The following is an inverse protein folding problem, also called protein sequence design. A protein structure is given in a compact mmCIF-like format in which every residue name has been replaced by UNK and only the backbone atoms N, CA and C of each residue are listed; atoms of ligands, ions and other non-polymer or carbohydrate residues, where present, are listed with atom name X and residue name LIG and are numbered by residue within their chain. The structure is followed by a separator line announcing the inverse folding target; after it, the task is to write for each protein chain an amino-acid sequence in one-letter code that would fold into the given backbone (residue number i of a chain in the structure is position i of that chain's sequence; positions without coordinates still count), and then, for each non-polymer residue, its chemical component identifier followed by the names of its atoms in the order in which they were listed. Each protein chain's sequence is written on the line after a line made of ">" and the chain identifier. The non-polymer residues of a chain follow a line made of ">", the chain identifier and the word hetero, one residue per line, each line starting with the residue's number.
data_IF_385647321457
#
_entry.id   IF_385647321457
#
_cell.length_a   1.000
_cell.length_b   1.000
_cell.length_c   1.000
_cell.angle_alpha   90.00
_cell.angle_beta   90.00
_cell.angle_gamma   90.00
#
_symmetry.space_group_name_H-M   'P 1'
#
loop_
_entity.id
_entity.type
_entity.pdbx_description
1 polymer ?
#
# COMPACT_ATOMS: atom_id res chain seq x y z
N UNK A 1 -3.12 -21.17 3.58
CA UNK A 1 -2.87 -19.68 2.85
C UNK A 1 -3.87 -18.72 3.52
N UNK A 2 -2.93 -17.55 3.80
CA UNK A 2 -3.27 -16.66 4.84
C UNK A 2 -3.87 -15.51 3.35
N UNK A 3 -4.17 -14.55 3.85
CA UNK A 3 -5.01 -13.64 3.15
C UNK A 3 -4.65 -11.99 3.23
N UNK A 4 -4.71 -11.45 1.75
CA UNK A 4 -4.54 -9.97 2.10
C UNK A 4 -5.98 -9.26 1.49
N UNK A 5 -6.52 -8.60 2.43
CA UNK A 5 -7.62 -8.14 2.11
C UNK A 5 -7.68 -6.73 2.53
N UNK A 6 -8.95 -5.94 1.95
CA UNK A 6 -9.09 -4.17 2.02
C UNK A 6 -9.93 -4.26 3.44
N UNK A 7 -9.05 -3.50 4.37
CA UNK A 7 -9.67 -2.77 5.30
C UNK A 7 -10.72 -1.47 5.37
N UNK A 8 -11.77 -1.71 5.99
CA UNK A 8 -12.78 -0.36 5.90
C UNK A 8 -12.86 -0.20 7.44
N UNK A 9 -13.21 1.20 7.88
CA UNK A 9 -12.44 1.60 8.80
C UNK A 9 -13.73 1.34 9.44
N UNK A 10 -14.48 0.08 9.93
CA UNK A 10 -15.35 -0.05 10.61
C UNK A 10 -15.45 -1.43 12.01
N UNK A 11 -15.84 -0.92 13.02
CA UNK A 11 -15.61 -1.65 14.49
C UNK A 11 -16.11 -3.01 14.22
N UNK A 12 -17.37 -3.35 13.55
CA UNK A 12 -17.75 -4.54 13.46
C UNK A 12 -16.79 -5.70 12.44
N UNK A 13 -16.16 -5.17 11.45
CA UNK A 13 -15.45 -5.37 10.48
C UNK A 13 -14.41 -5.83 11.08
N UNK A 14 -13.75 -5.02 11.91
CA UNK A 14 -12.14 -5.16 12.72
C UNK A 14 -12.25 -5.84 13.43
N UNK A 15 -13.40 -6.42 14.27
CA UNK A 15 -13.63 -7.43 15.13
C UNK A 15 -13.71 -8.35 14.72
N UNK A 16 -14.00 -9.00 13.40
CA UNK A 16 -14.13 -10.19 12.72
C UNK A 16 -13.09 -10.45 12.03
N UNK A 17 -12.24 -9.21 11.51
CA UNK A 17 -10.90 -9.34 11.43
C UNK A 17 -9.80 -9.97 12.54
N UNK A 18 -10.24 -9.19 14.05
CA UNK A 18 -9.14 -9.63 14.55
C UNK A 18 -9.55 -11.21 15.16
N UNK A 19 -10.97 -11.50 15.03
CA UNK A 19 -10.95 -12.80 15.30
C UNK A 19 -10.72 -14.14 14.53
N UNK A 20 -10.11 -13.49 12.90
CA UNK A 20 -9.60 -15.05 12.61
C UNK A 20 -8.10 -14.03 11.70
N UNK A 21 -7.54 -13.16 12.66
CA UNK A 21 -5.94 -12.97 12.41
C UNK A 21 -5.22 -14.08 12.21
N UNK A 22 -5.49 -15.41 12.34
CA UNK A 22 -4.31 -16.54 11.85
C UNK A 22 -4.58 -16.32 10.44
N UNK A 23 -5.80 -16.60 9.62
CA UNK A 23 -5.99 -16.36 8.64
C UNK A 23 -5.29 -14.95 7.57
N UNK A 24 -4.71 -14.34 8.03
CA UNK A 24 -4.53 -12.55 7.66
C UNK A 24 -3.00 -12.85 7.39
N UNK A 25 -2.52 -12.32 6.23
CA UNK A 25 -1.10 -12.14 5.59
C UNK A 25 -1.33 -10.39 5.55
N UNK A 26 -2.16 -9.85 5.51
CA UNK A 26 -1.89 -8.45 5.32
C UNK A 26 -3.21 -7.61 5.88
N UNK A 27 -3.19 -6.21 6.15
CA UNK A 27 -4.44 -5.46 5.25
C UNK A 27 -4.03 -4.14 4.24
N UNK A 28 -4.56 -3.66 3.60
CA UNK A 28 -4.64 -2.52 2.98
C UNK A 28 -5.57 -1.84 3.18
N UNK A 29 -5.42 -0.60 3.34
CA UNK A 29 -6.67 0.74 3.93
C UNK A 29 -6.57 1.69 3.28
N UNK A 30 -7.10 2.74 2.36
CA UNK A 30 -6.87 4.03 2.27
C UNK A 30 -6.34 5.13 3.24
N UNK A 31 -5.82 6.23 2.75
CA UNK A 31 -5.69 7.26 3.69
C UNK A 31 -6.44 8.28 3.38
N UNK A 32 -7.31 9.37 4.20
CA UNK A 32 -7.89 10.65 4.22
C UNK A 32 -6.47 11.08 3.47
N UNK A 33 -7.15 11.85 2.29
CA UNK A 33 -5.82 13.23 2.11
C UNK A 33 -6.60 14.12 1.07
N UNK A 34 -6.37 15.41 1.48
CA UNK A 34 -7.03 16.43 0.52
C UNK A 34 -6.94 16.08 -1.17
N UNK A 35 -6.01 14.74 -1.34
CA UNK A 35 -5.81 14.62 -2.78
C UNK A 35 -6.56 12.84 -2.85
N UNK A 36 -7.33 12.57 -3.36
CA UNK A 36 -7.75 11.00 -3.75
C UNK A 36 -6.84 10.77 -4.15
N UNK A 37 -5.98 9.85 -3.65
CA UNK A 37 -4.85 8.69 -3.82
C UNK A 37 -5.59 6.72 -4.32
N UNK A 38 -7.06 6.74 -4.00
CA UNK A 38 -6.96 5.33 -3.75
C UNK A 38 -9.17 5.76 -4.82
N UNK A 39 -9.43 5.33 -5.86
CA UNK A 39 -10.71 5.83 -6.28
C UNK A 39 -12.10 4.86 -4.87
N UNK A 40 -11.52 4.14 -4.01
CA UNK A 40 -12.48 3.76 -2.81
C UNK A 40 -12.45 4.85 -1.90
N UNK A 41 -11.49 5.78 -1.80
CA UNK A 41 -12.02 7.16 -0.37
C UNK A 41 -13.13 7.81 -0.78
N UNK A 42 -13.84 7.95 -2.09
CA UNK A 42 -15.12 8.71 -2.44
C UNK A 42 -16.49 7.83 -1.50
N UNK A 43 -16.44 7.28 -1.38
CA UNK A 43 -17.59 6.75 -0.53
C UNK A 43 -17.30 6.38 1.19
N UNK A 44 -16.53 7.32 2.30
CA UNK A 44 -16.50 6.77 3.31
C UNK A 44 -15.71 7.84 4.31
N UNK A 45 -15.31 9.04 3.72
CA UNK A 45 -14.51 10.03 4.69
C UNK A 45 -15.14 11.08 4.62
N UNK A 46 -16.21 11.59 4.80
CA UNK A 46 -16.60 13.05 4.65
C UNK A 46 -15.81 14.25 5.34
N UNK A 47 -14.69 14.75 4.61
CA UNK A 47 -14.70 16.11 4.70
C UNK A 47 -14.11 16.51 6.27
N UNK A 48 -12.55 16.61 6.20
CA UNK A 48 -11.69 17.34 7.49
C UNK A 48 -11.31 16.00 8.53
N UNK A 49 -9.88 16.55 8.28
CA UNK A 49 -9.03 15.90 9.12
C UNK A 49 -9.51 15.91 10.59
N UNK A 50 -10.26 15.73 11.17
CA UNK A 50 -10.74 15.37 12.99
C UNK A 50 -9.71 14.47 13.17
N UNK A 51 -9.00 15.39 14.21
CA UNK A 51 -7.68 14.52 15.17
C UNK A 51 -8.63 13.18 15.59
N UNK A 52 -10.14 13.10 15.81
CA UNK A 52 -10.82 12.14 16.33
C UNK A 52 -11.15 10.84 15.35
N UNK A 53 -11.01 11.21 14.44
CA UNK A 53 -11.23 9.90 12.98
C UNK A 53 -9.94 9.03 12.36
N UNK A 54 -8.61 10.18 13.31
CA UNK A 54 -7.50 9.47 13.21
C UNK A 54 -7.06 8.46 14.02
N UNK A 55 -7.73 9.06 15.35
CA UNK A 55 -7.40 8.61 16.40
C UNK A 55 -8.56 7.02 16.73
N UNK A 56 -9.62 6.94 16.11
CA UNK A 56 -10.67 5.90 15.02
C UNK A 56 -9.76 4.87 14.53
N UNK A 57 -9.46 5.47 13.71
CA UNK A 57 -8.50 4.47 12.65
C UNK A 57 -7.60 3.89 13.41
N UNK A 58 -6.36 4.48 14.06
CA UNK A 58 -5.35 4.07 14.59
C UNK A 58 -5.86 2.89 16.01
N UNK A 59 -6.90 3.33 16.79
CA UNK A 59 -7.77 2.53 17.34
C UNK A 59 -7.91 1.07 16.92
N UNK A 60 -8.74 1.05 15.57
CA UNK A 60 -8.91 -0.18 14.96
C UNK A 60 -7.87 -1.08 14.62
N UNK A 61 -6.57 -0.51 13.80
CA UNK A 61 -5.44 -0.78 13.23
C UNK A 61 -4.45 -1.46 13.90
N UNK A 62 -4.73 -0.94 15.44
CA UNK A 62 -4.22 -1.30 16.72
C UNK A 62 -4.55 -2.95 17.32
N UNK A 63 -5.64 -3.03 16.77
CA UNK A 63 -6.51 -4.66 17.56
C UNK A 63 -6.27 -5.12 16.70
N UNK A 64 -6.01 -5.30 15.10
CA UNK A 64 -5.18 -5.66 14.46
C UNK A 64 -4.04 -6.23 14.07
N UNK A 65 -2.84 -5.82 15.22
CA UNK A 65 -1.61 -6.66 15.51
C UNK A 65 -1.82 -8.17 15.77
N UNK A 66 -0.93 -8.87 14.72
CA UNK A 66 0.08 -8.69 14.38
C UNK A 66 -0.17 -8.47 12.57
N UNK A 67 -0.89 -8.37 12.31
CA UNK A 67 -1.37 -8.29 10.90
C UNK A 67 -0.41 -6.68 10.06
N UNK A 68 0.57 -7.29 9.01
CA UNK A 68 1.12 -6.43 8.07
C UNK A 68 0.00 -5.06 7.36
N UNK A 69 0.29 -3.79 7.73
CA UNK A 69 -0.60 -2.67 7.24
C UNK A 69 0.08 -2.15 6.28
N UNK A 70 -0.63 -1.93 4.90
CA UNK A 70 -0.19 -1.34 3.97
C UNK A 70 -1.29 0.00 3.71
N UNK A 71 -0.69 1.18 3.51
CA UNK A 71 -1.28 2.16 2.98
C UNK A 71 -1.75 1.79 1.48
N UNK A 72 -2.78 2.39 1.25
CA UNK A 72 -3.55 2.77 0.08
C UNK A 72 -3.52 3.53 -1.13
N UNK A 73 -2.57 3.64 -2.03
CA UNK A 73 -2.59 4.78 -3.27
C UNK A 73 -2.68 4.19 -4.27
N UNK A 74 -3.39 3.61 -4.46
CA UNK A 74 -3.54 2.34 -5.94
C UNK A 74 -4.60 3.26 -6.59
N UNK A 75 -4.56 4.38 -7.31
CA UNK A 75 -4.88 5.04 -8.76
C UNK A 75 -3.64 5.33 -9.48
N UNK A 76 -4.00 4.57 -10.77
CA UNK A 76 -2.72 5.18 -11.80
C UNK A 76 -2.64 6.17 -12.43
N UNK A 77 -3.21 7.52 -12.09
CA UNK A 77 -2.70 8.64 -12.32
C UNK A 77 -3.20 9.50 -10.91
N UNK A 78 -2.44 9.93 -10.21
CA UNK A 78 -2.54 11.19 -9.18
C UNK A 78 -2.93 12.39 -9.83
N UNK A 79 -3.30 13.48 -9.33
CA UNK A 79 -3.44 14.96 -9.65
C UNK A 79 -1.83 15.41 -10.18
N UNK A 80 -1.40 16.02 -11.23
CA UNK A 80 -0.19 16.31 -11.34
C UNK A 80 0.60 17.02 -10.19
N UNK A 81 -0.36 17.93 -9.09
CA UNK A 81 -0.11 18.86 -7.98
C UNK A 81 0.86 18.06 -7.42
N UNK A 82 0.67 16.69 -7.09
CA UNK A 82 1.06 15.92 -6.36
C UNK A 82 2.60 15.50 -7.03
N UNK A 83 2.81 15.76 -8.19
CA UNK A 83 4.21 15.25 -8.59
C UNK A 83 5.49 16.48 -8.01
N UNK A 84 5.21 17.46 -8.50
CA UNK A 84 5.21 18.66 -8.17
C UNK A 84 5.78 19.50 -7.28
N UNK A 85 4.43 19.10 -6.21
CA UNK A 85 4.99 20.26 -4.55
C UNK A 85 4.93 18.90 -3.70
N UNK A 86 6.78 19.64 -3.24
CA UNK A 86 6.85 18.52 -2.34
C UNK A 86 6.04 18.52 -0.66
N UNK A 87 5.19 19.93 -0.70
CA UNK A 87 4.04 20.32 0.59
C UNK A 87 3.26 18.84 0.83
N UNK A 88 2.52 18.83 -0.54
CA UNK A 88 1.53 18.08 -0.58
C UNK A 88 1.87 16.30 -0.68
N UNK A 89 2.96 16.08 -1.29
CA UNK A 89 3.73 14.82 -0.88
C UNK A 89 4.52 14.49 0.94
N UNK A 90 5.40 15.46 0.81
CA UNK A 90 5.43 15.46 2.25
C UNK A 90 4.44 15.35 3.56
N UNK A 91 2.77 16.25 3.31
CA UNK A 91 1.71 15.76 4.05
C UNK A 91 0.85 14.40 3.93
N UNK A 92 0.99 13.58 2.95
CA UNK A 92 0.84 12.37 3.02
C UNK A 92 1.58 11.40 3.85
N UNK A 93 3.03 11.19 3.55
CA UNK A 93 4.08 10.98 4.68
C UNK A 93 4.38 11.40 5.99
N UNK A 94 4.04 12.77 6.55
CA UNK A 94 4.05 12.94 7.56
C UNK A 94 2.52 12.40 8.10
N UNK A 95 1.53 11.87 7.41
CA UNK A 95 0.16 11.00 8.24
C UNK A 95 0.50 9.72 7.94
N UNK A 96 1.71 9.15 7.16
CA UNK A 96 2.11 7.86 7.91
C UNK A 96 2.91 7.88 8.36
N UNK A 97 3.47 8.57 8.89
CA UNK A 97 5.00 8.73 9.73
C UNK A 97 3.70 8.58 11.66
N UNK A 98 3.25 9.40 11.52
CA UNK A 98 2.52 9.60 12.64
C UNK A 98 1.55 8.57 13.26
N UNK A 99 0.81 7.57 12.07
CA UNK A 99 0.43 6.49 11.91
C UNK A 99 1.07 4.93 12.21
N UNK A 100 2.61 5.32 12.08
CA UNK A 100 3.38 3.94 11.67
C UNK A 100 3.33 3.77 13.31
N UNK A 101 4.18 4.62 14.43
CA UNK A 101 4.28 4.56 15.37
C UNK A 101 3.62 3.64 16.06
N UNK A 102 2.05 3.68 15.93
CA UNK A 102 0.78 3.42 16.31
C UNK A 102 0.67 2.18 16.22
N UNK A 103 0.70 1.71 15.11
CA UNK A 103 -0.07 0.77 14.00
C UNK A 103 1.02 0.04 13.32
N UNK A 104 2.36 -0.03 13.02
CA UNK A 104 3.21 -0.25 12.51
C UNK A 104 2.94 -0.65 11.16
N UNK A 105 2.94 0.35 10.46
CA UNK A 105 2.87 0.83 8.58
C UNK A 105 3.90 0.24 8.02
N UNK A 106 3.43 -0.88 7.36
CA UNK A 106 4.60 -2.22 6.71
C UNK A 106 5.21 -0.78 5.34
N UNK A 107 4.18 -0.40 4.34
CA UNK A 107 4.55 -0.27 2.97
C UNK A 107 3.45 0.33 2.87
N UNK A 108 3.35 0.43 1.52
CA UNK A 108 2.44 1.68 0.31
C UNK A 108 2.38 0.67 -0.59
N UNK A 109 0.86 0.36 -1.20
CA UNK A 109 0.25 -0.11 -2.28
C UNK A 109 -0.07 0.71 -3.40
N UNK A 110 1.01 0.58 -4.89
CA UNK A 110 0.80 2.01 -5.72
C UNK A 110 0.61 1.56 -6.96
N UNK A 111 0.14 2.41 -7.52
CA UNK A 111 0.13 2.01 -9.05
C UNK A 111 0.42 2.98 -10.55
N UNK A 112 1.42 3.92 -9.66
CA UNK A 112 1.81 5.22 -10.15
C UNK A 112 2.89 5.23 -9.73
N UNK A 113 4.10 5.00 -11.25
CA UNK A 113 5.52 4.81 -10.66
C UNK A 113 6.40 6.26 -10.61
N UNK A 114 5.37 6.89 -10.92
CA UNK A 114 5.82 8.77 -10.72
C UNK A 114 5.37 9.11 -9.58
N UNK A 115 4.47 9.16 -8.91
CA UNK A 115 4.37 9.00 -7.49
C UNK A 115 5.04 8.21 -6.94
N UNK A 116 5.72 7.01 -6.85
CA UNK A 116 6.38 6.64 -6.04
C UNK A 116 8.14 7.59 -5.74
N UNK A 117 8.64 8.14 -7.51
CA UNK A 117 9.57 8.91 -7.70
C UNK A 117 9.38 10.20 -6.94
N UNK A 118 8.41 10.92 -7.15
CA UNK A 118 8.02 12.13 -6.38
C UNK A 118 7.55 11.80 -4.65
N UNK A 119 7.51 10.92 -4.21
CA UNK A 119 7.46 10.52 -3.15
C UNK A 119 9.05 10.16 -2.21
N UNK A 120 9.68 9.92 -2.75
CA UNK A 120 11.45 9.74 -2.93
C UNK A 120 11.90 11.11 -2.64
N UNK A 121 11.60 11.98 -3.67
CA UNK A 121 12.21 13.22 -3.64
C UNK A 121 11.76 13.87 -2.64
N UNK A 122 11.33 13.86 -1.77
CA UNK A 122 10.88 14.18 -0.40
C UNK A 122 11.86 14.60 0.50
N UNK A 123 12.47 13.22 0.78
CA UNK A 123 13.57 12.68 1.44
C UNK A 123 13.29 12.51 2.76
N UNK A 124 11.76 12.09 2.60
CA UNK A 124 11.20 12.01 4.59
C UNK A 124 11.62 10.74 4.68
N UNK A 125 11.83 11.38 6.05
CA UNK A 125 12.02 9.99 7.43
C UNK A 125 11.67 8.89 7.55
N UNK A 126 10.73 8.88 7.15
CA UNK A 126 9.77 7.09 7.33
C UNK A 126 10.21 6.30 5.96
N UNK A 127 10.57 7.16 4.85
CA UNK A 127 10.92 6.73 3.25
C UNK A 127 11.65 5.20 3.52
N UNK A 128 12.79 5.16 4.34
CA UNK A 128 13.59 4.06 4.42
C UNK A 128 12.80 2.92 5.04
N UNK A 129 11.78 3.25 6.02
CA UNK A 129 11.32 1.91 6.61
C UNK A 129 9.79 1.07 5.88
N UNK A 130 9.40 2.32 5.21
CA UNK A 130 7.93 1.25 4.28
C UNK A 130 8.91 1.02 2.70
N UNK A 131 7.90 -0.44 2.63
CA UNK A 131 8.39 -1.38 1.33
C UNK A 131 7.08 -0.12 0.10
N UNK A 132 7.79 -0.16 -1.13
CA UNK A 132 6.80 -0.38 -2.18
C UNK A 132 5.95 -0.98 -3.01
N UNK A 133 4.83 -1.89 -2.89
CA UNK A 133 3.89 -2.65 -3.11
C UNK A 133 3.28 -2.35 -4.35
N UNK A 134 3.73 -2.90 -5.62
CA UNK A 134 2.86 -2.49 -6.91
C UNK A 134 1.58 -3.34 -7.13
N UNK A 135 0.74 -2.05 -7.02
CA UNK A 135 -0.95 -2.91 -6.74
C UNK A 135 -1.04 -3.67 -8.09
N UNK A 136 -2.59 -3.98 -7.96
CA UNK A 136 -3.41 -4.36 -8.83
C UNK A 136 -3.42 -4.04 -10.47
N UNK A 137 -3.41 -2.84 -10.51
CA UNK A 137 -3.36 -1.61 -11.23
C UNK A 137 -2.45 -1.37 -11.95
N UNK A 138 -1.15 -1.72 -11.31
CA UNK A 138 0.25 -2.10 -12.10
C UNK A 138 0.25 -3.43 -13.33
N UNK A 139 -0.92 -3.37 -13.31
CA UNK A 139 -1.57 -5.11 -14.54
C UNK A 139 0.33 -5.71 -14.48
N UNK A 140 0.97 -6.28 -13.63
CA UNK A 140 1.85 -6.90 -13.67
C UNK A 140 1.56 -8.53 -13.78
N UNK A 141 1.43 -9.04 -15.40
CA UNK A 141 0.68 -10.36 -15.36
C UNK A 141 2.41 -11.08 -16.06
N UNK A 142 3.89 -10.29 -16.06
CA UNK A 142 5.17 -11.04 -16.87
C UNK A 142 6.08 -10.68 -15.98
N UNK A 143 7.28 -11.50 -15.98
CA UNK A 143 8.32 -10.79 -15.58
C UNK A 143 9.00 -9.86 -15.96
N UNK A 144 9.01 -9.29 -17.07
CA UNK A 144 9.32 -7.89 -17.74
C UNK A 144 9.08 -6.89 -16.87
N UNK A 145 7.76 -6.83 -16.83
CA UNK A 145 6.60 -5.76 -15.88
C UNK A 145 6.90 -6.04 -14.33
N UNK A 146 7.41 -7.15 -13.49
CA UNK A 146 7.94 -7.45 -12.59
C UNK A 146 9.54 -6.45 -12.46
N UNK A 147 10.28 -6.91 -12.73
CA UNK A 147 11.34 -6.40 -12.90
C UNK A 147 11.36 -5.02 -13.77
N UNK A 148 10.81 -4.15 -14.30
CA UNK A 148 10.57 -2.71 -14.34
C UNK A 148 10.13 -2.50 -13.06
N UNK A 149 9.26 -2.79 -12.86
CA UNK A 149 9.34 -2.30 -10.96
C UNK A 149 10.14 -2.33 -9.69
N UNK A 150 11.03 -3.54 -9.95
CA UNK A 150 11.98 -3.71 -9.20
C UNK A 150 12.91 -2.75 -9.71
N UNK A 151 13.25 -2.42 -10.33
CA UNK A 151 14.80 -1.48 -11.22
C UNK A 151 14.02 -0.28 -10.82
N UNK A 152 12.98 -0.11 -10.81
CA UNK A 152 12.71 1.26 -10.17
C UNK A 152 12.72 1.77 -8.43
N UNK A 153 11.96 0.76 -7.75
CA UNK A 153 11.75 0.93 -6.43
C UNK A 153 13.82 0.96 -6.06
N UNK A 154 14.51 0.38 -6.58
CA UNK A 154 15.97 -0.28 -6.24
C UNK A 154 16.41 1.34 -6.24
N UNK A 155 16.16 1.90 -7.67
CA UNK A 155 16.65 3.46 -7.96
C UNK A 155 16.45 4.62 -6.45
N UNK A 156 15.05 4.25 -5.47
CA UNK A 156 14.83 4.79 -4.11
C UNK A 156 15.34 4.84 -3.28
N UNK A 157 15.33 5.49 -2.09
CA UNK A 157 15.18 5.03 -0.85
C UNK A 157 14.12 4.08 -0.19
N UNK A 158 12.83 3.80 -0.28
CA UNK A 158 12.25 2.85 -0.30
C UNK A 158 12.95 1.13 -0.13
N UNK A 159 12.18 0.26 1.07
CA UNK A 159 12.67 -0.81 1.04
C UNK A 159 11.84 -1.86 -0.50
N UNK A 160 12.56 -3.01 -0.84
CA UNK A 160 11.76 -3.15 -1.78
C UNK A 160 10.75 -4.34 -1.20
N UNK A 161 10.00 -4.55 -1.97
CA UNK A 161 8.37 -5.44 -1.69
C UNK A 161 8.83 -6.78 -0.96
N UNK A 162 8.12 -6.94 -0.05
CA UNK A 162 8.70 -8.41 0.42
C UNK A 162 7.22 -9.32 0.01
N UNK A 163 6.26 -8.97 -1.03
CA UNK A 163 5.39 -9.46 -1.85
C UNK A 163 5.01 -8.23 -3.22
N UNK A 164 4.07 -9.45 -3.98
CA UNK A 164 3.68 -8.75 -5.26
C UNK A 164 2.29 -9.24 -5.29
N UNK A 165 1.43 -8.42 -5.63
CA UNK A 165 -0.18 -8.35 -6.03
C UNK A 165 0.30 -8.64 -7.89
N UNK A 166 -0.34 -9.61 -8.42
CA UNK A 166 -0.39 -10.01 -9.70
C UNK A 166 -1.64 -9.53 -10.61
N UNK A 167 -1.80 -8.85 -11.45
CA UNK A 167 -2.89 -8.52 -12.06
C UNK A 167 -4.00 -9.41 -12.24
N UNK A 168 -5.30 -9.35 -12.12
CA UNK A 168 -6.06 -9.82 -11.65
C UNK A 168 -6.65 -11.20 -13.13
N UNK A 169 -6.59 -11.02 -14.00
CA UNK A 169 -6.23 -11.65 -14.91
C UNK A 169 -5.46 -13.01 -14.80
N UNK A 170 -4.54 -13.57 -14.07
CA UNK A 170 -4.12 -14.51 -13.62
C UNK A 170 -5.12 -15.02 -12.65
N UNK A 171 -6.13 -14.74 -12.01
CA UNK A 171 -7.02 -15.32 -10.74
C UNK A 171 -7.64 -16.68 -11.73
N UNK A 172 -7.87 -16.43 -12.98
CA UNK A 172 -8.60 -17.48 -13.98
C UNK A 172 -7.08 -18.28 -14.52
N UNK A 173 -6.27 -18.08 -14.46
CA UNK A 173 -5.46 -18.93 -15.29
C UNK A 173 -3.83 -19.29 -14.06
N UNK A 174 -4.37 -20.38 -13.52
CA UNK A 174 -3.76 -20.44 -12.52
C UNK A 174 -2.38 -20.73 -12.97
N UNK A 175 -2.06 -21.68 -14.51
CA UNK A 175 -0.40 -21.55 -14.42
C UNK A 175 0.24 -20.86 -15.48
N UNK A 176 -0.28 -19.63 -15.23
CA UNK A 176 0.77 -18.54 -15.84
C UNK A 176 0.73 -18.17 -14.59
N UNK A 177 -0.17 -18.27 -13.45
CA UNK A 177 0.28 -17.26 -12.09
C UNK A 177 1.44 -17.94 -11.31
N UNK A 178 2.00 -19.32 -11.61
CA UNK A 178 2.57 -20.27 -11.12
C UNK A 178 3.90 -20.31 -11.69
N UNK A 179 3.78 -20.07 -13.34
CA UNK A 179 4.63 -19.16 -14.29
C UNK A 179 5.60 -18.03 -13.48
N UNK A 180 4.79 -17.18 -13.39
CA UNK A 180 5.33 -15.36 -13.38
C UNK A 180 5.75 -15.85 -11.58
N UNK A 181 4.97 -16.63 -10.77
CA UNK A 181 5.62 -16.90 -9.62
C UNK A 181 7.23 -17.12 -9.29
N UNK A 182 7.08 -18.31 -10.33
CA UNK A 182 8.35 -19.32 -10.32
C UNK A 182 9.73 -18.56 -11.10
N UNK A 183 9.18 -17.56 -11.43
CA UNK A 183 10.55 -16.44 -12.55
C UNK A 183 10.62 -15.25 -11.31
N UNK A 184 9.70 -14.83 -10.57
CA UNK A 184 10.05 -13.64 -9.74
C UNK A 184 10.70 -14.53 -8.63
N UNK A 185 10.99 -15.80 -8.15
CA UNK A 185 11.37 -16.25 -6.91
C UNK A 185 12.92 -16.52 -7.44
N UNK A 186 12.73 -16.43 -8.89
CA UNK A 186 14.32 -17.04 -9.18
C UNK A 186 15.34 -15.41 -9.69
N UNK A 187 14.59 -14.40 -9.29
CA UNK A 187 15.11 -13.11 -9.10
C UNK A 187 15.15 -12.68 -8.01
N UNK A 188 14.46 -13.16 -7.17
CA UNK A 188 14.65 -12.06 -5.55
C UNK A 188 15.23 -13.17 -4.95
N UNK A 189 16.36 -12.79 -4.17
CA UNK A 189 16.79 -13.69 -2.99
C UNK A 189 15.64 -13.74 -1.95
N UNK A 190 14.75 -14.63 -2.14
CA UNK A 190 14.25 -14.82 -0.94
C UNK A 190 12.46 -14.53 -1.07
#
# INVERSE_FOLDING_TARGET
>A
MKLSVPFIPDPGYADFLAQHVSALASIYFPLDTETVMDARVRSAISSHADTGETDRLNALLKSLRPVDKYVLANTRFVHPDLYSNPVKTGAFLNRIAQMDDATGIKGIVVADAYLVNALDQTAHHIIPKLSIIPGVNSMIDSREKFLAWMDLIHGTRFKLPDRLIPDRSLNRDLNRLETLAREVRRTLPG
#
